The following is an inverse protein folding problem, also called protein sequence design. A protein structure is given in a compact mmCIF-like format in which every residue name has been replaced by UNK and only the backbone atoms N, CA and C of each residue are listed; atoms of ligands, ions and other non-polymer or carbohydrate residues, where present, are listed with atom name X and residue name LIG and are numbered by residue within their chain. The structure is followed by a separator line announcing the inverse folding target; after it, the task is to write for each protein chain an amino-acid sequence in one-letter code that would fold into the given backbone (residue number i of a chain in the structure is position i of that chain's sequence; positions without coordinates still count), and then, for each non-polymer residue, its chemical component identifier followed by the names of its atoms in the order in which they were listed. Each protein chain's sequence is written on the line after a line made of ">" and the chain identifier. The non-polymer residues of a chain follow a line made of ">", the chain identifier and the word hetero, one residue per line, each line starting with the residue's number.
data_IF_370149314858
#
_entry.id   IF_370149314858
#
_cell.length_a   1.000
_cell.length_b   1.000
_cell.length_c   1.000
_cell.angle_alpha   90.00
_cell.angle_beta   90.00
_cell.angle_gamma   90.00
#
_symmetry.space_group_name_H-M   'P 1'
#
loop_
_entity.id
_entity.type
_entity.pdbx_description
1 polymer ?
#
# COMPACT_ATOMS: atom_id res chain seq x y z
N UNK A 1 -2.87 36.47 1.09
CA UNK A 1 -3.09 34.66 0.93
C UNK A 1 -2.14 33.82 0.55
N UNK A 2 -2.02 33.47 0.97
CA UNK A 2 -0.70 32.59 0.96
C UNK A 2 -0.60 31.12 0.03
N UNK A 3 0.18 31.04 -0.45
CA UNK A 3 0.84 29.64 -1.38
C UNK A 3 0.17 28.52 -1.06
N UNK A 4 -0.63 28.03 -2.14
CA UNK A 4 -0.39 26.97 -1.92
C UNK A 4 0.65 26.16 -2.59
N UNK A 5 1.83 26.15 -2.45
CA UNK A 5 2.78 25.57 -2.92
C UNK A 5 2.65 24.38 -2.64
N UNK A 6 2.05 23.57 -3.54
CA UNK A 6 2.57 22.71 -4.04
C UNK A 6 4.17 22.00 -3.69
N UNK A 7 3.85 21.50 -2.22
CA UNK A 7 5.05 20.92 -1.60
C UNK A 7 4.93 19.63 -2.36
N UNK A 8 5.25 19.06 -3.49
CA UNK A 8 5.67 18.01 -4.72
C UNK A 8 6.20 17.26 -3.13
N UNK A 9 6.02 16.11 -2.80
CA UNK A 9 6.25 15.70 -1.84
C UNK A 9 7.32 14.23 -2.25
N UNK A 10 8.40 14.46 -2.47
CA UNK A 10 9.35 14.09 -2.94
C UNK A 10 9.60 12.72 -2.08
N UNK A 11 9.12 11.63 -2.86
CA UNK A 11 9.00 10.55 -1.86
C UNK A 11 10.34 9.93 -2.25
N UNK A 12 11.82 10.43 -1.70
CA UNK A 12 12.89 10.30 -1.37
C UNK A 12 12.38 8.19 -0.88
N UNK A 13 12.49 7.69 -1.99
CA UNK A 13 12.60 6.29 -1.71
C UNK A 13 14.24 5.89 -1.37
N UNK A 14 14.82 6.37 -0.28
CA UNK A 14 15.69 5.77 0.43
C UNK A 14 15.78 4.23 0.66
N UNK A 15 16.90 3.56 0.74
CA UNK A 15 17.18 1.75 0.82
C UNK A 15 16.32 1.71 2.08
N UNK A 16 15.90 2.33 3.08
CA UNK A 16 14.71 1.84 3.96
C UNK A 16 13.24 1.63 3.66
N UNK A 17 13.45 2.46 2.81
CA UNK A 17 11.51 2.50 2.16
C UNK A 17 11.39 1.05 0.91
N UNK A 18 12.10 1.17 0.46
CA UNK A 18 12.73 -0.07 -0.63
C UNK A 18 12.58 -1.16 0.23
N UNK A 19 13.16 -1.16 1.20
CA UNK A 19 12.97 -2.30 2.20
C UNK A 19 11.73 -2.92 2.95
N UNK A 20 11.30 -1.99 3.22
CA UNK A 20 9.66 -2.14 3.70
C UNK A 20 8.58 -2.14 2.91
N UNK A 21 8.86 -1.44 1.68
CA UNK A 21 8.34 -1.85 0.45
C UNK A 21 7.83 -3.69 -0.21
N UNK A 22 9.38 -3.75 -0.30
CA UNK A 22 9.40 -5.46 -0.39
C UNK A 22 8.87 -6.28 0.67
N UNK A 23 8.93 -6.01 2.10
CA UNK A 23 8.65 -6.79 3.12
C UNK A 23 6.89 -6.62 2.91
N UNK A 24 6.39 -6.17 3.02
CA UNK A 24 4.92 -5.47 2.46
C UNK A 24 4.24 -6.36 1.39
N UNK A 25 5.45 -6.47 0.11
CA UNK A 25 4.67 -6.94 -1.05
C UNK A 25 4.82 -8.63 -0.64
N UNK A 26 5.92 -8.92 0.05
CA UNK A 26 5.84 -10.33 0.38
C UNK A 26 4.78 -11.12 1.56
N UNK A 27 4.77 -10.12 2.63
CA UNK A 27 3.41 -9.89 3.56
C UNK A 27 2.34 -10.36 2.86
N UNK A 28 1.80 -9.29 2.15
CA UNK A 28 0.76 -8.73 1.47
C UNK A 28 0.48 -9.89 0.16
N UNK A 29 1.47 -10.27 -0.05
CA UNK A 29 1.28 -11.13 -1.67
C UNK A 29 1.82 -12.34 -1.83
N UNK A 30 2.06 -12.98 -0.57
CA UNK A 30 2.64 -14.49 -0.45
C UNK A 30 2.56 -15.00 0.89
N UNK A 31 2.62 -14.33 1.69
CA UNK A 31 2.58 -14.91 3.12
C UNK A 31 0.96 -14.63 3.31
N UNK A 32 0.17 -13.80 3.32
CA UNK A 32 -1.13 -14.02 3.68
C UNK A 32 -2.36 -14.83 2.90
N UNK A 33 -1.82 -14.73 1.35
CA UNK A 33 -2.67 -15.73 0.34
C UNK A 33 -2.46 -17.04 0.59
N UNK A 34 -0.99 -17.71 1.14
CA UNK A 34 -0.45 -19.03 1.42
C UNK A 34 -1.56 -19.37 2.79
N UNK A 35 -1.82 -18.43 4.02
CA UNK A 35 -2.64 -18.80 4.63
C UNK A 35 -4.21 -18.77 4.17
N UNK A 36 -4.58 -17.97 3.41
CA UNK A 36 -5.93 -18.21 2.58
C UNK A 36 -5.85 -19.38 2.25
N UNK A 37 -4.72 -20.02 1.43
CA UNK A 37 -4.61 -21.37 0.93
C UNK A 37 -4.59 -22.33 2.06
N UNK A 38 -4.40 -22.35 2.92
CA UNK A 38 -4.62 -23.24 4.43
C UNK A 38 -5.77 -23.11 4.98
N UNK A 39 -6.75 -22.26 4.82
CA UNK A 39 -8.08 -21.92 5.33
C UNK A 39 -9.04 -22.42 3.93
N UNK A 40 -8.53 -23.57 3.09
CA UNK A 40 -9.53 -23.56 1.98
C UNK A 40 -9.91 -22.47 1.15
N UNK A 41 -9.61 -21.30 1.39
CA UNK A 41 -10.52 -20.20 0.86
C UNK A 41 -9.92 -19.24 -0.54
N UNK A 42 -10.35 -18.75 -1.28
CA UNK A 42 -10.03 -18.22 -2.64
C UNK A 42 -8.62 -17.62 -2.16
N UNK A 43 -7.54 -17.67 -2.60
CA UNK A 43 -6.45 -16.98 -3.23
C UNK A 43 -6.17 -15.55 -3.25
N UNK A 44 -6.72 -15.85 -4.75
CA UNK A 44 -7.43 -14.54 -5.41
C UNK A 44 -8.03 -13.15 -4.31
N UNK A 45 -8.66 -13.42 -3.88
CA UNK A 45 -9.36 -12.50 -2.58
C UNK A 45 -8.36 -12.10 -1.79
N UNK A 46 -7.53 -13.20 -1.16
CA UNK A 46 -6.26 -12.90 -0.04
C UNK A 46 -5.06 -11.48 -1.04
N UNK A 47 -5.07 -11.63 -2.09
CA UNK A 47 -4.24 -11.08 -3.26
C UNK A 47 -4.80 -9.68 -3.35
N UNK A 48 -5.83 -9.52 -3.55
CA UNK A 48 -6.83 -8.68 -3.77
C UNK A 48 -6.85 -7.45 -3.23
N UNK A 49 -7.12 -8.16 -1.84
CA UNK A 49 -7.71 -7.22 -0.41
C UNK A 49 -5.89 -7.04 0.23
N UNK A 50 -5.35 -7.74 0.29
CA UNK A 50 -3.88 -7.11 1.50
C UNK A 50 -3.19 -6.87 0.85
N UNK A 51 -2.97 -7.29 -0.86
CA UNK A 51 -1.66 -6.11 -1.15
C UNK A 51 -2.03 -5.12 -1.51
N UNK A 52 -3.19 -4.36 -1.69
CA UNK A 52 -3.22 -2.99 -2.02
C UNK A 52 -3.29 -2.02 -0.82
N UNK A 53 -4.20 -2.94 0.45
CA UNK A 53 -3.71 -2.43 1.79
C UNK A 53 -2.46 -2.51 2.41
N UNK A 54 -1.48 -3.68 1.95
CA UNK A 54 -0.06 -3.58 2.43
C UNK A 54 0.59 -2.47 1.67
N UNK A 55 0.86 -2.27 0.64
CA UNK A 55 1.03 -1.43 -0.02
C UNK A 55 0.69 0.08 0.07
N UNK A 56 -0.73 0.06 0.51
CA UNK A 56 -1.15 1.80 0.86
C UNK A 56 -0.33 2.17 2.27
N UNK A 57 -0.53 0.74 3.34
CA UNK A 57 0.45 1.14 4.54
C UNK A 57 1.51 1.64 4.17
N UNK A 58 2.52 0.66 3.85
CA UNK A 58 4.03 1.76 2.99
C UNK A 58 3.95 3.02 2.68
N UNK A 59 3.33 3.15 1.55
CA UNK A 59 2.86 4.55 0.87
C UNK A 59 2.58 5.45 1.71
N UNK A 60 1.50 5.08 3.19
CA UNK A 60 1.28 6.15 3.63
C UNK A 60 2.44 6.67 5.05
N UNK A 61 3.01 5.09 5.18
CA UNK A 61 4.45 5.12 6.81
C UNK A 61 5.17 6.20 6.14
N UNK A 62 5.87 5.77 4.57
CA UNK A 62 7.12 6.63 4.40
C UNK A 62 7.04 7.88 4.39
N UNK A 63 5.98 8.74 3.73
CA UNK A 63 6.39 10.34 4.28
C UNK A 63 6.25 10.16 5.62
N UNK A 64 5.66 10.09 6.40
CA UNK A 64 5.00 10.53 7.89
C UNK A 64 5.81 10.34 8.74
N UNK A 65 6.00 8.38 8.86
CA UNK A 65 6.65 8.03 9.85
C UNK A 65 8.72 8.02 9.65
N UNK A 66 9.42 8.03 8.31
CA UNK A 66 10.42 7.96 7.81
C UNK A 66 11.20 9.56 7.52
N UNK A 67 10.45 10.17 6.47
CA UNK A 67 10.81 11.59 5.89
C UNK A 67 10.21 12.43 7.70
N UNK A 68 9.18 12.32 7.66
CA UNK A 68 8.72 13.71 8.78
C UNK A 68 8.92 13.17 10.46
N UNK A 69 8.81 12.35 10.63
CA UNK A 69 8.45 11.34 11.89
C UNK A 69 7.23 12.46 12.72
N UNK A 70 6.45 12.19 11.88
CA UNK A 70 5.14 13.15 12.62
C UNK A 70 4.29 12.31 13.28
N UNK A 71 4.12 11.05 13.04
CA UNK A 71 3.58 9.95 13.67
C UNK A 71 1.98 9.66 13.28
N UNK A 72 1.07 9.39 13.70
CA UNK A 72 -0.02 8.77 13.43
C UNK A 72 -0.84 10.61 13.55
N UNK A 73 -0.84 10.81 12.28
CA UNK A 73 -1.48 12.35 11.94
C UNK A 73 -2.85 11.90 11.33
N UNK A 74 -3.72 13.06 11.19
CA UNK A 74 -4.85 13.03 10.23
C UNK A 74 -4.67 12.76 8.87
N UNK A 75 -3.55 13.46 8.45
CA UNK A 75 -2.76 13.31 6.85
C UNK A 75 -2.94 11.77 6.95
N UNK A 76 -2.09 10.91 7.62
CA UNK A 76 -1.61 9.64 7.68
C UNK A 76 -3.30 9.03 7.14
N UNK A 77 -3.93 9.15 7.44
CA UNK A 77 -5.81 8.23 7.52
C UNK A 77 -5.95 8.60 5.68
N UNK A 78 -5.90 9.74 5.98
CA UNK A 78 -6.24 10.68 4.33
C UNK A 78 -5.44 10.16 3.29
N UNK A 79 -4.19 9.93 3.32
CA UNK A 79 -2.95 9.23 2.56
C UNK A 79 -3.54 7.85 2.33
N UNK A 80 -3.63 7.13 3.06
CA UNK A 80 -3.51 5.79 3.23
C UNK A 80 -5.40 5.35 2.46
N UNK A 81 -6.08 6.61 3.15
CA UNK A 81 -7.42 5.92 2.56
C UNK A 81 -7.25 6.29 0.78
N UNK A 82 -6.72 7.37 0.36
CA UNK A 82 -7.11 7.75 -1.08
C UNK A 82 -5.70 6.55 -1.54
N UNK A 83 -5.10 6.06 -1.40
CA UNK A 83 -3.92 5.34 -1.92
C UNK A 83 -4.79 3.93 -1.79
N UNK A 84 -5.08 3.35 -0.56
CA UNK A 84 -5.83 2.18 -0.85
C UNK A 84 -7.13 2.16 -1.86
N UNK A 85 -7.99 3.29 -1.81
CA UNK A 85 -8.80 3.14 -3.17
C UNK A 85 -8.42 2.82 -4.40
N UNK A 86 -7.66 3.82 -4.59
CA UNK A 86 -6.73 3.41 -5.65
C UNK A 86 -6.16 2.45 -6.30
N UNK A 87 -5.49 1.82 -5.31
CA UNK A 87 -4.85 0.61 -5.38
C UNK A 87 -5.73 -0.60 -5.25
N UNK A 88 -6.87 -0.37 -4.86
CA UNK A 88 -8.51 -1.38 -4.56
C UNK A 88 -8.67 -1.53 -5.92
N UNK A 89 -9.04 -0.23 -6.81
CA UNK A 89 -9.42 -0.06 -8.52
C UNK A 89 -8.62 -1.02 -8.87
N UNK A 90 -7.13 -0.82 -9.07
CA UNK A 90 -6.18 -1.32 -9.85
C UNK A 90 -5.98 -2.64 -9.79
N UNK A 91 -6.25 -3.07 -8.31
CA UNK A 91 -6.63 -4.55 -8.25
C UNK A 91 -7.41 -5.51 -8.80
N UNK A 92 -8.83 -4.71 -8.73
CA UNK A 92 -10.06 -4.85 -9.32
C UNK A 92 -9.85 -4.96 -11.12
N UNK A 93 -8.89 -4.11 -11.63
CA UNK A 93 -9.10 -4.04 -12.94
C UNK A 93 -7.95 -5.05 -13.92
N UNK A 94 -7.02 -5.46 -12.71
CA UNK A 94 -5.98 -6.11 -13.03
C UNK A 94 -6.65 -7.93 -13.06
N UNK A 95 -7.49 -8.28 -11.93
CA UNK A 95 -8.59 -9.37 -11.99
C UNK A 95 -9.35 -9.36 -13.33
N UNK A 96 -9.75 -8.13 -13.51
CA UNK A 96 -10.90 -8.25 -14.98
C UNK A 96 -9.97 -8.04 -15.87
N UNK A 97 -9.02 -8.21 -16.01
CA UNK A 97 -7.95 -8.11 -17.08
C UNK A 97 -6.70 -9.54 -16.99
N UNK A 98 -7.10 -10.44 -16.17
CA UNK A 98 -6.86 -11.75 -15.78
C UNK A 98 -5.00 -11.64 -16.05
N UNK A 99 -4.54 -10.53 -15.38
CA UNK A 99 -3.42 -10.63 -14.72
C UNK A 99 -2.84 -11.27 -13.70
N UNK A 100 -3.78 -11.18 -12.93
CA UNK A 100 -3.69 -11.80 -11.49
C UNK A 100 -4.68 -13.18 -11.86
N UNK A 101 -4.33 -13.96 -12.41
CA UNK A 101 -4.48 -15.41 -12.45
C UNK A 101 -4.26 -16.26 -12.48
#
# INVERSE_FOLDING_TARGET
>A
MQRETNETLHIHFGVKTAGLLLLACIFGGIFIPYLFYLANWSINLGVMLFLPISLATVLAVNPYFIQTKRGFCKGFFITFGISLIILEILAYIWIYQGIIF
#
